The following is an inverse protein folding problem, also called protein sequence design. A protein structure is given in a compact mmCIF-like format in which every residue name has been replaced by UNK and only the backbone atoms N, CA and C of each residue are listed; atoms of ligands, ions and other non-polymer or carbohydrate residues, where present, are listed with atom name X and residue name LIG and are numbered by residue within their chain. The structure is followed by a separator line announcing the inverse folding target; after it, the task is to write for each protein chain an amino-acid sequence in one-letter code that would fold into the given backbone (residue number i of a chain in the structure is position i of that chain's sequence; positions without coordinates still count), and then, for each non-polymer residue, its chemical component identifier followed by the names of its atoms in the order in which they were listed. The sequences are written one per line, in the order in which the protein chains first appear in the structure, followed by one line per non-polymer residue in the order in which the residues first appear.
data_IF_604115097788
#
_entry.id   IF_604115097788
#
_cell.length_a   1.000
_cell.length_b   1.000
_cell.length_c   1.000
_cell.angle_alpha   90.00
_cell.angle_beta   90.00
_cell.angle_gamma   90.00
#
_symmetry.space_group_name_H-M   'P 1'
#
loop_
_entity.id
_entity.type
_entity.pdbx_description
1 polymer ?
#
# COMPACT_ATOMS: atom_id res chain seq x y z
N UNK A 1 12.36 -0.72 -11.98
CA UNK A 1 11.50 -0.47 -11.35
C UNK A 1 11.81 0.24 -10.05
N UNK A 2 11.11 1.11 -9.22
CA UNK A 2 11.66 2.46 -8.39
C UNK A 2 10.26 2.17 -7.51
N UNK A 3 11.24 1.96 -6.31
CA UNK A 3 10.50 2.10 -5.05
C UNK A 3 10.62 2.92 -4.10
N UNK A 4 8.77 4.08 -3.81
CA UNK A 4 8.93 4.78 -2.78
C UNK A 4 8.75 4.45 -1.86
N UNK A 5 9.23 5.70 -0.54
CA UNK A 5 9.42 5.05 0.57
C UNK A 5 8.81 6.34 1.34
N UNK A 6 7.96 5.98 1.97
CA UNK A 6 6.76 6.98 3.15
C UNK A 6 7.67 6.75 4.25
N UNK A 7 8.24 7.73 5.56
CA UNK A 7 8.80 7.52 6.74
C UNK A 7 8.54 8.85 7.36
N UNK A 8 8.47 8.76 8.61
CA UNK A 8 8.63 9.80 9.19
C UNK A 8 10.18 10.38 9.56
N UNK A 9 10.44 11.56 9.35
CA UNK A 9 12.15 12.50 9.73
C UNK A 9 12.28 12.72 10.54
N UNK A 10 11.46 12.11 11.85
CA UNK A 10 11.57 12.12 13.19
C UNK A 10 12.20 10.53 14.36
N UNK A 11 13.09 10.73 14.74
CA UNK A 11 13.74 9.52 15.37
C UNK A 11 12.68 8.56 15.87
N UNK A 12 12.91 7.41 15.80
CA UNK A 12 13.99 6.25 15.13
C UNK A 12 13.71 6.34 13.60
N UNK A 13 12.92 6.54 12.98
CA UNK A 13 12.57 6.51 12.04
C UNK A 13 13.85 6.57 10.51
N UNK A 14 14.19 7.99 11.04
CA UNK A 14 14.83 8.80 9.97
C UNK A 14 16.36 8.06 9.88
N UNK A 15 16.56 7.69 10.82
CA UNK A 15 18.54 6.45 11.34
C UNK A 15 18.08 5.28 10.57
N UNK A 16 16.61 4.53 10.77
CA UNK A 16 16.63 2.88 10.54
C UNK A 16 16.45 3.64 8.80
N UNK A 17 15.66 4.54 8.21
CA UNK A 17 15.32 4.50 7.02
C UNK A 17 17.03 4.28 5.76
N UNK A 18 17.61 5.79 6.26
CA UNK A 18 18.84 6.05 5.96
C UNK A 18 20.21 5.66 5.94
N UNK A 19 20.17 4.81 7.11
CA UNK A 19 21.56 4.56 7.45
C UNK A 19 21.15 2.77 7.39
N UNK A 20 20.43 2.05 7.86
CA UNK A 20 20.18 0.74 7.03
C UNK A 20 19.34 -0.20 6.04
N UNK A 21 18.00 0.51 6.17
CA UNK A 21 17.28 0.36 4.83
C UNK A 21 17.91 0.90 3.57
N UNK A 22 17.87 1.52 3.25
CA UNK A 22 18.63 2.51 1.91
C UNK A 22 20.02 2.08 1.50
N UNK A 23 20.64 1.69 2.59
CA UNK A 23 21.89 0.92 1.68
C UNK A 23 21.81 -0.60 1.38
N UNK A 24 20.58 -1.22 2.41
CA UNK A 24 20.72 -2.32 2.21
C UNK A 24 19.60 -2.81 0.83
N UNK A 25 18.77 -1.82 0.63
CA UNK A 25 18.52 -1.53 -0.92
C UNK A 25 19.15 -1.29 -2.49
N UNK A 26 20.29 -0.45 -1.73
CA UNK A 26 20.96 0.10 -2.90
C UNK A 26 22.29 -1.43 -3.53
N UNK A 27 22.66 -1.97 -2.09
CA UNK A 27 23.27 -3.33 -2.76
C UNK A 27 23.00 -4.43 -2.67
N UNK A 28 21.33 -4.36 -2.58
CA UNK A 28 20.41 -5.84 -3.81
C UNK A 28 20.42 -4.76 -5.14
N UNK A 29 20.62 -3.75 -5.61
CA UNK A 29 20.10 -2.98 -6.52
C UNK A 29 18.97 -2.77 -6.92
N UNK A 30 18.18 -2.37 -5.79
CA UNK A 30 17.00 -2.12 -6.09
C UNK A 30 17.04 -0.60 -5.90
N UNK A 31 16.26 0.22 -6.99
CA UNK A 31 16.24 1.53 -7.14
C UNK A 31 15.30 2.01 -6.00
N UNK A 32 15.25 3.40 -5.16
CA UNK A 32 14.28 3.87 -4.41
C UNK A 32 14.23 5.34 -4.38
N UNK A 33 13.23 6.05 -4.05
CA UNK A 33 12.44 6.87 -3.91
C UNK A 33 12.55 7.70 -2.79
N UNK A 34 13.30 8.67 -1.80
CA UNK A 34 12.80 9.34 -0.13
C UNK A 34 12.83 10.51 -0.85
N UNK A 35 11.46 11.61 0.21
CA UNK A 35 11.61 12.59 -0.15
C UNK A 35 13.00 13.66 0.16
N UNK A 36 14.05 13.34 0.69
CA UNK A 36 14.08 14.01 1.23
C UNK A 36 15.89 13.94 0.11
N UNK A 37 16.12 12.95 -0.12
CA UNK A 37 16.73 12.40 -1.35
C UNK A 37 17.00 13.37 -2.56
N UNK A 38 15.13 12.56 -3.38
CA UNK A 38 15.30 13.22 -4.53
C UNK A 38 14.78 14.72 -4.28
N UNK A 39 14.05 15.00 -3.52
CA UNK A 39 13.90 16.41 -3.43
C UNK A 39 15.05 17.40 -3.33
N UNK A 40 16.01 17.38 -4.32
CA UNK A 40 17.54 18.16 -4.30
C UNK A 40 16.73 19.53 -3.64
N UNK A 41 18.13 20.48 -4.28
CA UNK A 41 17.55 21.76 -4.14
C UNK A 41 16.45 22.11 -5.39
N UNK A 42 15.42 22.90 -5.07
CA UNK A 42 14.63 23.52 -6.17
C UNK A 42 13.21 22.26 -6.45
N UNK A 43 13.35 20.74 -5.81
CA UNK A 43 12.24 20.05 -6.30
C UNK A 43 11.14 19.95 -5.18
N UNK A 44 9.42 20.07 -5.75
CA UNK A 44 8.60 20.39 -5.03
C UNK A 44 7.95 19.32 -4.48
N UNK A 45 8.00 19.06 -3.16
CA UNK A 45 7.86 18.23 -2.14
C UNK A 45 6.33 17.65 -2.63
N UNK A 46 5.12 18.95 -2.97
CA UNK A 46 3.79 18.29 -3.68
C UNK A 46 4.17 17.69 -4.66
N UNK A 47 4.86 17.73 -5.62
CA UNK A 47 4.98 16.59 -6.47
C UNK A 47 5.19 15.33 -5.86
N UNK A 48 6.43 15.06 -5.09
CA UNK A 48 6.97 13.81 -4.53
C UNK A 48 5.56 13.65 -3.77
N UNK A 49 4.26 13.87 -3.11
CA UNK A 49 3.45 13.61 -2.59
C UNK A 49 2.43 12.83 -3.77
N UNK A 50 2.27 13.46 -4.73
CA UNK A 50 1.76 13.06 -5.94
C UNK A 50 1.91 11.97 -6.55
N UNK A 51 3.21 11.89 -6.72
CA UNK A 51 4.27 10.71 -7.18
C UNK A 51 4.27 9.12 -6.27
N UNK A 52 4.37 9.46 -4.94
CA UNK A 52 4.31 8.25 -4.12
C UNK A 52 2.62 8.23 -3.86
N UNK A 53 1.91 8.69 -4.03
CA UNK A 53 0.50 8.27 -3.93
C UNK A 53 0.08 7.21 -5.15
N UNK A 54 0.82 7.62 -6.18
CA UNK A 54 0.14 7.22 -7.62
C UNK A 54 1.16 5.40 -7.77
N UNK A 55 2.55 5.58 -6.91
CA UNK A 55 3.16 4.62 -7.41
C UNK A 55 3.12 3.48 -7.24
N UNK A 56 3.44 2.69 -8.11
CA UNK A 56 3.26 1.17 -8.14
C UNK A 56 3.94 0.57 -7.15
N UNK A 57 4.93 0.59 -6.74
CA UNK A 57 5.67 0.46 -5.10
C UNK A 57 5.89 1.00 -4.33
N UNK A 58 5.41 1.12 -3.52
CA UNK A 58 5.74 1.99 -1.89
C UNK A 58 5.82 0.90 -0.76
N UNK A 59 7.05 1.58 0.34
CA UNK A 59 6.79 0.89 1.44
C UNK A 59 6.57 1.88 2.69
N UNK A 60 6.13 1.74 3.10
CA UNK A 60 5.40 2.65 4.01
C UNK A 60 6.14 2.20 5.65
N UNK A 61 6.86 3.11 6.21
CA UNK A 61 7.46 2.92 7.94
C UNK A 61 7.03 3.63 8.31
N UNK A 62 5.75 2.58 9.04
CA UNK A 62 5.11 2.79 10.49
C UNK A 62 6.22 3.23 11.56
N UNK A 63 5.64 4.34 12.13
CA UNK A 63 6.31 4.94 13.86
C UNK A 63 5.15 5.78 14.37
N UNK A 64 5.26 6.15 15.80
CA UNK A 64 4.45 6.78 16.32
C UNK A 64 4.29 7.99 15.49
N UNK A 65 5.71 8.43 15.12
CA UNK A 65 5.96 9.80 14.75
C UNK A 65 5.15 9.70 13.26
N UNK A 66 4.92 8.57 12.77
CA UNK A 66 4.64 9.06 11.06
C UNK A 66 2.89 9.41 11.38
N UNK A 67 2.31 8.97 12.23
CA UNK A 67 0.59 9.11 12.23
C UNK A 67 0.58 10.62 13.01
N UNK A 68 1.25 11.56 13.16
CA UNK A 68 1.51 13.02 13.79
C UNK A 68 1.90 13.58 12.74
N UNK A 69 2.34 13.41 11.69
CA UNK A 69 3.53 13.89 10.49
C UNK A 69 2.21 14.65 9.37
N UNK A 70 2.07 15.80 9.15
CA UNK A 70 1.39 16.17 7.78
C UNK A 70 1.47 15.42 7.04
N UNK A 71 2.88 15.37 6.28
CA UNK A 71 2.59 14.80 5.49
C UNK A 71 2.87 13.51 5.03
N UNK A 72 3.73 12.34 5.97
CA UNK A 72 3.26 11.10 6.06
C UNK A 72 1.90 10.68 5.91
N UNK A 73 1.29 11.38 6.73
CA UNK A 73 -0.36 11.08 6.98
C UNK A 73 -1.36 11.46 5.20
N UNK A 74 -0.98 12.84 5.13
CA UNK A 74 -1.17 12.72 3.77
C UNK A 74 -0.92 11.99 2.57
N UNK A 75 0.69 11.54 2.24
CA UNK A 75 1.00 10.51 1.47
C UNK A 75 0.50 9.06 1.47
N UNK A 76 0.00 8.55 3.29
CA UNK A 76 -0.53 7.81 3.42
C UNK A 76 -2.17 7.37 2.29
N UNK A 77 -3.01 9.04 2.82
CA UNK A 77 -3.98 9.60 2.51
C UNK A 77 -4.32 8.85 0.96
N UNK A 78 -3.41 9.82 0.33
CA UNK A 78 -3.07 10.03 -0.95
C UNK A 78 -2.88 8.33 -1.96
N UNK A 79 -1.99 6.99 -0.95
CA UNK A 79 -1.66 5.88 -1.52
C UNK A 79 -3.06 5.12 -1.37
N UNK A 80 -3.72 5.53 -0.41
CA UNK A 80 -5.25 4.77 -0.08
C UNK A 80 -6.28 5.36 -1.16
N UNK A 81 -6.26 6.58 -1.49
CA UNK A 81 -7.30 7.24 -2.53
C UNK A 81 -7.01 6.71 -3.76
N UNK A 82 -6.05 6.28 -3.79
CA UNK A 82 -5.91 5.87 -5.82
C UNK A 82 -5.54 4.42 -5.62
N UNK A 83 -6.31 3.45 -4.86
CA UNK A 83 -6.85 2.30 -4.82
C UNK A 83 -5.63 0.76 -4.64
N UNK A 84 -6.12 -0.12 -5.07
CA UNK A 84 -5.48 -1.60 -4.27
C UNK A 84 -3.77 -1.12 -4.27
N UNK A 85 -4.12 -1.44 -2.59
CA UNK A 85 -3.12 -1.27 -1.78
C UNK A 85 -2.50 -2.67 -0.68
N UNK A 86 -3.30 -3.41 -1.81
CA UNK A 86 -2.75 -4.89 -1.13
C UNK A 86 -1.12 -5.32 -1.89
N UNK A 87 -1.20 -5.08 -3.41
CA UNK A 87 0.19 -5.70 -4.53
C UNK A 87 0.62 -4.62 -4.16
N UNK A 88 0.48 -3.46 -4.26
CA UNK A 88 1.80 -2.28 -4.38
C UNK A 88 2.17 -1.66 -2.99
N UNK A 89 1.39 -1.93 -1.78
CA UNK A 89 2.29 -1.25 -0.74
C UNK A 89 2.86 -2.09 0.38
N UNK A 90 3.81 -2.35 0.51
CA UNK A 90 4.88 -2.87 1.75
C UNK A 90 4.75 -2.15 3.11
N UNK A 91 4.77 -3.03 4.43
CA UNK A 91 4.46 -1.94 5.39
C UNK A 91 5.64 -2.43 6.62
N UNK A 92 6.04 -1.63 7.09
CA UNK A 92 7.44 -1.87 8.11
C UNK A 92 6.99 -1.00 9.70
N UNK A 93 6.64 -1.98 10.67
CA UNK A 93 6.32 -1.77 11.91
C UNK A 93 8.06 -1.07 12.45
N UNK A 94 8.28 -0.25 13.04
CA UNK A 94 9.41 0.33 14.15
C UNK A 94 9.21 0.29 15.14
N UNK A 95 7.84 0.65 15.89
CA UNK A 95 7.35 0.42 17.47
C UNK A 95 5.87 -0.44 17.44
N UNK A 96 5.69 -0.67 18.47
CA UNK A 96 4.64 -1.49 18.98
C UNK A 96 3.86 -0.71 19.85
N UNK A 97 2.69 0.46 18.16
CA UNK A 97 1.81 1.52 18.79
C UNK A 97 0.70 0.76 19.17
N UNK A 98 0.31 -0.60 19.05
CA UNK A 98 -0.90 -1.24 19.08
C UNK A 98 -1.83 -0.57 18.52
N UNK A 99 -2.78 -1.69 17.64
CA UNK A 99 -3.73 -1.50 16.58
C UNK A 99 -4.89 -1.67 16.88
N UNK A 100 -5.04 -0.91 17.88
CA UNK A 100 -6.49 -0.83 18.82
C UNK A 100 -7.40 0.33 18.39
N UNK A 101 -8.48 -0.15 18.54
CA UNK A 101 -9.69 1.49 18.58
C UNK A 101 -9.38 2.77 19.37
N UNK A 102 -8.90 2.27 20.58
CA UNK A 102 -8.36 3.60 21.22
C UNK A 102 -7.23 4.18 20.66
N UNK A 103 -6.46 3.42 20.08
CA UNK A 103 -5.19 4.40 19.36
C UNK A 103 -5.85 5.08 18.27
N UNK A 104 -6.85 4.12 17.15
CA UNK A 104 -7.36 4.96 16.04
C UNK A 104 -8.01 6.47 16.67
N UNK A 105 -9.27 6.10 18.04
CA UNK A 105 -9.62 7.64 18.44
C UNK A 105 -8.49 8.60 18.24
N UNK A 106 -7.65 8.15 19.41
CA UNK A 106 -6.54 9.24 19.70
C UNK A 106 -6.05 9.71 18.86
N UNK A 107 -5.58 9.04 17.25
CA UNK A 107 -5.11 9.99 16.28
C UNK A 107 -6.45 10.62 15.88
N UNK A 108 -7.26 9.87 15.41
CA UNK A 108 -8.20 10.74 14.63
C UNK A 108 -8.67 12.14 15.37
N UNK A 109 -9.16 11.75 16.46
CA UNK A 109 -9.38 12.73 17.34
C UNK A 109 -8.03 14.08 17.32
N UNK A 110 -6.96 13.99 17.20
CA UNK A 110 -5.67 14.54 16.91
C UNK A 110 -5.71 15.50 15.56
N UNK A 111 -6.52 15.07 14.36
CA UNK A 111 -6.63 15.17 13.13
C UNK A 111 -7.76 16.16 13.44
N UNK A 112 -8.61 16.25 14.08
CA UNK A 112 -10.00 16.65 13.91
C UNK A 112 -9.90 17.86 14.68
N UNK A 113 -9.01 17.80 15.66
CA UNK A 113 -8.82 19.04 16.72
C UNK A 113 -7.86 20.23 15.51
N UNK A 114 -7.46 19.08 14.92
CA UNK A 114 -5.94 20.04 14.27
C UNK A 114 -7.00 21.00 13.38
N UNK A 115 -8.26 20.18 12.42
CA UNK A 115 -8.61 21.03 11.55
C UNK A 115 -9.85 22.19 12.33
N UNK A 116 -9.72 22.20 13.59
CA UNK A 116 -10.81 23.20 14.23
C UNK A 116 -9.61 24.36 14.42
N UNK A 117 -8.44 24.26 15.11
CA UNK A 117 -7.43 25.25 14.85
C UNK A 117 -6.95 25.50 13.56
N UNK A 118 -6.99 25.09 12.77
CA UNK A 118 -6.70 25.90 11.43
C UNK A 118 -7.79 26.44 10.66
N UNK A 119 -9.26 26.54 10.91
CA UNK A 119 -10.60 26.87 10.56
C UNK A 119 -10.67 28.43 11.72
N UNK A 120 -10.38 28.18 12.47
CA UNK A 120 -9.94 29.20 13.84
C UNK A 120 -9.14 30.09 12.97
N UNK A 121 -7.88 29.61 12.85
CA UNK A 121 -6.97 30.57 12.18
C UNK A 121 -7.23 31.60 10.88
N UNK A 122 -7.94 30.48 10.04
CA UNK A 122 -8.35 31.31 8.93
C UNK A 122 -9.26 32.51 9.16
N UNK A 123 -10.56 32.01 10.39
CA UNK A 123 -11.41 32.69 10.52
C UNK A 123 -11.08 34.51 10.99
N UNK A 124 -10.09 33.80 11.58
CA UNK A 124 -9.30 35.11 12.29
C UNK A 124 -7.96 36.10 11.03
N UNK A 125 -8.18 36.01 9.88
CA UNK A 125 -7.40 36.32 8.98
C UNK A 125 -8.54 37.35 8.14
N UNK A 126 -8.16 38.90 7.72
CA UNK A 126 -8.74 39.56 6.63
C UNK A 126 -8.27 39.31 5.77
N UNK A 127 -7.43 38.36 5.24
CA UNK A 127 -7.59 37.65 3.54
C UNK A 127 -7.42 36.44 3.37
N UNK A 128 -7.12 35.98 2.61
CA UNK A 128 -7.29 34.60 2.32
C UNK A 128 -5.59 34.33 2.70
N UNK A 129 -5.78 33.25 3.12
CA UNK A 129 -4.32 32.91 3.76
C UNK A 129 -4.18 31.37 2.79
N UNK A 130 -3.77 31.21 1.27
CA UNK A 130 -3.22 30.04 0.45
C UNK A 130 -2.65 28.99 1.52
N UNK A 131 -1.64 28.72 2.04
CA UNK A 131 -0.88 28.04 2.81
C UNK A 131 -1.76 27.45 3.78
N UNK A 132 -2.28 28.23 4.62
CA UNK A 132 -3.60 27.56 5.93
C UNK A 132 -4.19 26.59 5.09
N UNK A 133 -5.33 27.44 3.92
CA UNK A 133 -6.06 27.08 3.01
C UNK A 133 -5.41 25.39 2.59
N UNK A 134 -4.37 25.47 2.12
CA UNK A 134 -3.59 24.33 1.60
C UNK A 134 -3.81 23.26 2.68
N UNK A 135 -3.30 23.08 4.04
CA UNK A 135 -2.94 22.27 5.29
C UNK A 135 -4.11 21.81 5.66
N UNK A 136 -5.28 22.65 5.26
CA UNK A 136 -6.74 22.56 6.04
C UNK A 136 -7.18 21.18 4.71
N UNK A 137 -6.88 21.74 3.15
CA UNK A 137 -7.31 20.51 2.58
C UNK A 137 -6.51 19.31 2.79
N UNK A 138 -5.17 19.06 2.82
CA UNK A 138 -4.39 17.69 3.52
C UNK A 138 -5.04 16.93 4.48
N UNK A 139 -5.68 17.95 5.53
CA UNK A 139 -6.05 17.60 6.50
C UNK A 139 -7.48 16.61 6.36
N UNK A 140 -8.31 17.39 6.09
CA UNK A 140 -9.58 16.83 5.23
C UNK A 140 -9.39 15.76 4.25
N UNK A 141 -8.35 15.39 3.65
CA UNK A 141 -7.66 14.41 2.92
C UNK A 141 -7.69 13.58 3.30
N UNK A 142 -6.86 13.41 4.98
CA UNK A 142 -6.07 12.95 5.81
C UNK A 142 -7.52 11.73 6.57
N UNK A 143 -8.70 12.92 7.18
CA UNK A 143 -9.54 12.20 8.04
C UNK A 143 -10.53 11.40 7.02
N UNK A 144 -10.68 11.65 5.52
CA UNK A 144 -11.19 11.11 4.59
C UNK A 144 -10.82 10.00 4.37
N UNK A 145 -9.94 9.26 4.35
CA UNK A 145 -9.23 8.20 4.24
C UNK A 145 -8.56 7.45 5.11
N UNK A 146 -8.45 7.88 6.87
CA UNK A 146 -7.88 7.46 7.58
C UNK A 146 -8.47 5.90 8.17
N UNK A 147 -9.63 6.19 8.26
CA UNK A 147 -10.54 5.05 8.39
C UNK A 147 -9.54 3.64 7.92
N UNK A 148 -10.01 3.90 6.49
CA UNK A 148 -9.51 3.42 4.87
C UNK A 148 -8.24 2.45 5.25
N UNK A 149 -7.28 3.16 5.68
CA UNK A 149 -5.70 3.12 6.06
C UNK A 149 -5.77 2.62 7.26
N UNK A 150 -6.59 2.75 8.17
CA UNK A 150 -6.34 2.08 9.66
C UNK A 150 -6.89 0.42 9.50
N UNK A 151 -7.68 0.22 8.58
CA UNK A 151 -8.20 -1.30 8.47
C UNK A 151 -7.37 -1.92 7.46
N UNK A 152 -6.70 -1.56 6.57
CA UNK A 152 -5.34 -2.33 6.38
C UNK A 152 -4.29 -2.27 7.01
N UNK A 153 -3.72 -0.99 8.06
CA UNK A 153 -2.36 -1.56 9.38
C UNK A 153 -3.49 -2.34 10.00
N UNK A 154 -4.59 -2.68 10.48
CA UNK A 154 -5.08 -3.64 11.44
C UNK A 154 -4.85 -5.11 10.52
N UNK A 155 -5.28 -5.15 9.53
CA UNK A 155 -5.11 -6.52 9.15
C UNK A 155 -3.84 -6.98 8.49
N UNK A 156 -2.68 -5.97 8.20
CA UNK A 156 -1.38 -6.35 8.05
C UNK A 156 -0.64 -7.31 9.18
N UNK A 157 0.07 -8.63 8.75
CA UNK A 157 0.66 -8.92 9.18
C UNK A 157 2.47 -8.74 8.68
N UNK A 158 2.93 -7.43 9.71
CA UNK A 158 4.08 -6.29 9.63
C UNK A 158 4.75 -7.38 9.98
N UNK A 159 6.18 -7.54 9.82
CA UNK A 159 7.52 -7.98 10.53
C UNK A 159 7.57 -6.41 10.74
N UNK A 160 8.25 -6.93 12.46
CA UNK A 160 8.83 -5.55 13.27
C UNK A 160 10.46 -5.39 13.35
N UNK A 161 10.41 -4.03 13.36
CA UNK A 161 12.05 -3.76 13.06
C UNK A 161 13.21 -4.93 13.62
N UNK A 162 13.12 -5.62 14.76
CA UNK A 162 13.80 -6.05 15.11
C UNK A 162 13.96 -7.69 14.27
N UNK A 163 12.76 -8.43 13.91
CA UNK A 163 12.69 -9.44 13.19
C UNK A 163 13.36 -9.22 11.69
N UNK A 164 13.10 -8.10 10.78
CA UNK A 164 13.81 -7.32 10.22
C UNK A 164 15.54 -6.77 10.21
N UNK A 165 15.70 -6.59 11.10
CA UNK A 165 17.20 -5.91 11.20
C UNK A 165 17.84 -7.32 11.81
N UNK A 166 17.26 -8.12 12.59
CA UNK A 166 17.73 -10.03 12.69
C UNK A 166 18.76 -10.30 11.15
N UNK A 167 18.02 -10.25 10.65
CA UNK A 167 18.56 -10.70 8.84
C UNK A 167 18.96 -9.48 7.98
N UNK A 168 18.97 -8.17 8.45
CA UNK A 168 19.88 -7.50 7.32
C UNK A 168 18.61 -7.29 6.32
N UNK A 169 17.10 -7.02 6.48
CA UNK A 169 16.56 -6.97 5.51
C UNK A 169 16.38 -7.87 4.52
N UNK A 170 16.89 -8.84 4.86
CA UNK A 170 17.06 -10.13 3.47
C UNK A 170 15.60 -10.54 3.40
N UNK A 171 15.04 -10.47 3.90
CA UNK A 171 13.31 -11.01 3.80
C UNK A 171 12.51 -10.19 2.96
N UNK A 172 12.41 -8.91 3.38
CA UNK A 172 12.24 -7.92 2.83
C UNK A 172 12.66 -7.73 1.53
N UNK A 173 13.81 -7.64 1.08
CA UNK A 173 14.24 -7.22 0.30
C UNK A 173 14.28 -8.65 -0.86
N UNK A 174 14.19 -10.02 -0.21
CA UNK A 174 13.69 -11.28 -0.90
C UNK A 174 12.27 -11.18 -1.93
N UNK A 175 11.41 -10.76 -0.87
CA UNK A 175 9.70 -10.49 -1.25
C UNK A 175 9.68 -9.53 -2.06
N UNK A 176 10.44 -8.29 -2.03
CA UNK A 176 10.32 -7.03 -3.22
C UNK A 176 11.01 -7.87 -4.60
N UNK A 177 12.11 -8.85 -4.25
CA UNK A 177 12.39 -9.10 -5.90
C UNK A 177 11.58 -10.03 -6.41
N UNK A 178 11.16 -11.03 -5.30
CA UNK A 178 9.89 -11.73 -6.17
C UNK A 178 8.84 -11.23 -6.06
N UNK A 179 7.98 -10.39 -6.18
CA UNK A 179 7.25 -9.93 -6.75
C UNK A 179 7.65 -8.75 -8.19
N UNK A 180 8.79 -8.61 -8.05
CA UNK A 180 9.51 -8.09 -9.56
C UNK A 180 9.53 -8.85 -10.35
N UNK A 181 10.16 -10.13 -10.28
CA UNK A 181 10.29 -10.97 -10.91
C UNK A 181 8.58 -11.43 -11.81
N UNK A 182 7.51 -11.56 -10.90
CA UNK A 182 6.31 -11.87 -11.48
C UNK A 182 5.26 -10.59 -12.51
N UNK A 183 5.52 -9.75 -11.86
CA UNK A 183 5.48 -8.10 -12.72
C UNK A 183 5.73 -8.26 -14.42
N UNK A 184 7.13 -8.61 -14.24
CA UNK A 184 8.31 -8.56 -15.75
C UNK A 184 7.77 -9.92 -16.03
N UNK A 185 7.04 -10.70 -15.57
CA UNK A 185 6.79 -11.75 -16.52
C UNK A 185 5.63 -12.01 -17.09
N UNK A 186 4.52 -11.27 -16.43
CA UNK A 186 3.16 -10.55 -17.07
C UNK A 186 3.23 -9.81 -17.83
N UNK A 187 4.38 -8.86 -18.05
CA UNK A 187 4.50 -7.89 -19.04
C UNK A 187 5.21 -8.44 -20.06
N UNK A 188 5.86 -9.81 -20.04
CA UNK A 188 6.40 -10.12 -21.01
C UNK A 188 5.41 -10.78 -21.93
N UNK A 189 4.92 -11.72 -21.51
CA UNK A 189 3.73 -12.46 -21.93
C UNK A 189 2.62 -11.22 -22.53
N UNK A 190 2.09 -9.88 -22.34
CA UNK A 190 1.26 -9.31 -23.21
C UNK A 190 1.99 -8.85 -24.30
N UNK A 191 3.07 -8.68 -24.35
CA UNK A 191 3.92 -8.39 -25.66
C UNK A 191 3.88 -9.44 -26.94
N UNK A 192 3.26 -10.29 -26.44
CA UNK A 192 4.15 -11.29 -27.59
C UNK A 192 2.09 -11.40 -28.37
N UNK A 193 2.15 -10.70 -29.00
CA UNK A 193 1.09 -10.97 -30.48
C UNK A 193 1.59 -12.10 -30.94
N UNK A 194 0.78 -13.17 -30.49
CA UNK A 194 0.44 -14.35 -30.69
C UNK A 194 -1.33 -14.73 -30.47
N UNK A 195 -1.91 -14.84 -31.69
CA UNK A 195 -3.55 -14.94 -31.48
C UNK A 195 -3.70 -15.99 -30.65
N UNK A 196 -4.05 -16.34 -29.54
CA UNK A 196 -4.43 -17.58 -28.60
C UNK A 196 -5.60 -18.08 -29.56
N UNK A 197 -5.74 -19.36 -29.90
CA UNK A 197 -6.68 -20.02 -30.75
C UNK A 197 -7.19 -20.96 -29.70
N UNK A 198 -8.14 -20.09 -28.89
CA UNK A 198 -9.03 -20.80 -27.64
C UNK A 198 -9.23 -22.46 -28.55
N UNK A 199 -8.93 -23.11 -27.86
CA UNK A 199 -9.53 -24.61 -28.83
C UNK A 199 -10.29 -25.02 -27.01
N UNK A 200 -11.39 -24.62 -27.28
CA UNK A 200 -12.75 -24.99 -26.29
C UNK A 200 -12.55 -26.43 -26.33
N UNK A 201 -12.55 -26.92 -24.76
CA UNK A 201 -12.57 -28.04 -24.65
C UNK A 201 -14.10 -29.20 -25.07
N UNK A 202 -14.23 -30.09 -26.06
CA UNK A 202 -15.33 -30.29 -26.40
C UNK A 202 -15.65 -30.99 -24.22
N UNK A 203 -17.24 -31.25 -24.52
CA UNK A 203 -17.26 -31.70 -22.95
C UNK A 203 -17.52 -33.10 -23.24
N UNK A 204 -16.80 -33.33 -21.90
CA UNK A 204 -16.83 -35.41 -22.04
C UNK A 204 -17.75 -35.48 -21.24
N UNK A 205 -18.76 -36.62 -21.86
CA UNK A 205 -19.86 -37.37 -21.36
C UNK A 205 -19.33 -38.15 -20.56
N UNK A 206 -19.43 -38.60 -19.60
CA UNK A 206 -19.09 -39.82 -18.32
C UNK A 206 -20.56 -40.38 -18.07
N UNK A 207 -20.64 -41.71 -18.28
CA UNK A 207 -21.57 -42.40 -18.32
C UNK A 207 -21.53 -43.29 -17.55
N UNK A 208 -21.73 -43.63 -16.20
CA UNK A 208 -21.17 -44.29 -15.21
C UNK A 208 -22.52 -45.14 -14.86
N UNK A 209 -22.76 -46.38 -15.32
CA UNK A 209 -23.86 -47.32 -15.20
C UNK A 209 -23.47 -47.95 -13.61
N UNK A 210 -24.38 -47.47 -12.47
CA UNK A 210 -24.06 -48.65 -11.11
C UNK A 210 -25.66 -48.85 -10.79
N UNK A 211 -26.34 -50.08 -11.41
CA UNK A 211 -27.78 -51.06 -11.16
C UNK A 211 -28.74 -50.05 -11.06
N UNK A 212 -29.45 -50.60 -11.81
CA UNK A 212 -30.97 -50.17 -11.94
C UNK A 212 -31.22 -48.68 -11.96
N UNK A 213 -30.67 -47.43 -12.38
CA UNK A 213 -31.16 -46.58 -12.16
C UNK A 213 -29.56 -45.54 -12.80
N UNK A 214 -30.19 -44.77 -14.49
CA UNK A 214 -29.32 -44.18 -14.77
C UNK A 214 -29.03 -42.82 -14.35
N UNK A 215 -27.66 -42.55 -14.17
CA UNK A 215 -27.63 -41.02 -13.69
C UNK A 215 -26.86 -40.69 -14.81
N UNK A 216 -27.35 -39.52 -15.29
CA UNK A 216 -25.85 -38.85 -15.92
C UNK A 216 -25.90 -37.60 -15.05
N UNK A 217 -24.47 -37.45 -15.31
CA UNK A 217 -23.39 -36.07 -14.74
C UNK A 217 -23.31 -35.30 -16.21
N UNK A 218 -23.57 -33.98 -16.02
CA UNK A 218 -22.99 -32.92 -16.46
C UNK A 218 -21.77 -32.09 -16.12
N UNK A 219 -20.95 -31.81 -16.33
CA UNK A 219 -19.68 -31.30 -15.75
C UNK A 219 -19.70 -30.02 -16.85
N UNK A 220 -20.52 -28.94 -16.29
CA UNK A 220 -19.82 -27.35 -16.93
C UNK A 220 -19.10 -26.80 -16.25
N UNK A 221 -18.20 -25.89 -17.08
CA UNK A 221 -17.30 -24.98 -15.65
C UNK A 221 -17.96 -24.06 -14.90
N UNK A 222 -18.52 -24.32 -13.83
CA UNK A 222 -19.16 -23.25 -12.94
C UNK A 222 -20.31 -24.39 -11.77
N UNK A 223 -20.49 -25.09 -12.18
CA UNK A 223 -21.43 -26.17 -11.07
C UNK A 223 -21.78 -27.76 -11.55
N UNK A 224 -22.30 -28.47 -10.59
CA UNK A 224 -22.62 -29.86 -10.82
C UNK A 224 -24.39 -29.77 -10.85
N UNK A 225 -24.81 -30.42 -11.90
CA UNK A 225 -26.58 -30.60 -12.03
C UNK A 225 -26.64 -31.81 -12.12
N UNK A 226 -27.62 -32.31 -11.57
CA UNK A 226 -27.80 -33.68 -11.17
C UNK A 226 -29.42 -33.94 -12.08
N UNK A 227 -29.33 -34.48 -12.95
CA UNK A 227 -30.40 -35.22 -13.42
C UNK A 227 -31.21 -36.16 -13.32
N UNK A 228 -32.02 -36.46 -12.58
CA UNK A 228 -32.95 -38.01 -12.16
C UNK A 228 -33.35 -38.04 -13.53
N UNK A 229 -33.53 -39.34 -14.23
CA UNK A 229 -35.03 -39.89 -15.03
C UNK A 229 -35.20 -40.54 -13.99
#
# INVERSE_FOLDING_TARGET
MKIYISYSWKQPAMSIVKNWLCPCLKQSNIDYSIDVKDCGYGHDIEAFEREIGQADNVLVVLSNSYFYSLNCMYELALIIKNGIVSNRVRWINLEDFGRTDEMYSKIFDYWQDYVLQLQQNLSNKKHRDGPLQNKLEKVNTILTYFGKAWEYIQKINTLSFEQLSANQFQKLIAHIKDELLLDADINTEINTDVPIKVKHPEPSICITQTGAQSVSQIINDGGISVINF
#
